data_IF_209381911975
#
_entry.id   IF_209381911975
#
_cell.length_a   1.000
_cell.length_b   1.000
_cell.length_c   1.000
_cell.angle_alpha   90.00
_cell.angle_beta   90.00
_cell.angle_gamma   90.00
#
_symmetry.space_group_name_H-M   'P 1'
#
loop_
_entity.id
_entity.type
_entity.pdbx_description
1 polymer ?
#
# COMPACT_ATOMS: atom_id res chain seq x y z
N UNK A 1 -37.58 -26.75 31.75
CA UNK A 1 -36.55 -25.65 30.21
C UNK A 1 -35.88 -26.37 30.01
N UNK A 2 -36.10 -27.05 28.81
CA UNK A 2 -35.41 -28.13 28.23
C UNK A 2 -33.79 -27.09 27.25
N UNK A 3 -33.13 -27.46 27.42
CA UNK A 3 -31.63 -27.03 26.84
C UNK A 3 -31.56 -27.89 25.75
N UNK A 4 -32.10 -27.05 24.35
CA UNK A 4 -31.69 -27.46 22.84
C UNK A 4 -30.00 -28.32 23.00
N UNK A 5 -29.70 -28.87 22.11
CA UNK A 5 -28.65 -29.67 22.02
C UNK A 5 -27.46 -28.83 20.77
N UNK A 6 -26.78 -28.18 21.36
CA UNK A 6 -25.56 -27.82 20.42
C UNK A 6 -25.09 -28.88 19.39
N UNK A 7 -25.33 -28.82 17.99
CA UNK A 7 -24.54 -29.88 17.16
C UNK A 7 -22.99 -29.48 17.01
N UNK A 8 -22.64 -30.29 17.88
CA UNK A 8 -20.74 -30.14 17.73
C UNK A 8 -20.82 -30.86 16.35
N UNK A 9 -20.46 -29.86 15.12
CA UNK A 9 -19.96 -30.71 13.82
C UNK A 9 -18.17 -31.72 14.16
N UNK A 10 -18.48 -32.96 14.61
CA UNK A 10 -17.67 -34.22 14.47
C UNK A 10 -17.06 -34.15 12.94
N UNK A 11 -15.75 -33.33 13.15
CA UNK A 11 -14.65 -33.44 11.87
C UNK A 11 -14.27 -35.03 11.33
N UNK A 12 -15.05 -35.58 10.60
CA UNK A 12 -14.88 -36.82 9.68
C UNK A 12 -13.64 -36.55 8.80
N UNK A 13 -12.54 -37.33 9.81
CA UNK A 13 -11.28 -37.66 9.40
C UNK A 13 -11.03 -38.53 7.66
N UNK A 14 -11.24 -37.12 6.67
CA UNK A 14 -10.86 -37.88 4.87
C UNK A 14 -10.69 -36.04 4.47
N UNK A 15 -9.71 -35.61 5.14
CA UNK A 15 -8.92 -34.80 4.31
C UNK A 15 -8.28 -35.13 2.93
N UNK A 16 -8.18 -34.63 1.73
CA UNK A 16 -7.21 -35.21 0.80
C UNK A 16 -5.81 -34.57 1.04
N UNK A 17 -4.76 -35.90 0.81
CA UNK A 17 -3.33 -35.53 1.79
C UNK A 17 -2.95 -34.41 0.75
N UNK A 18 -2.14 -33.30 1.57
CA UNK A 18 -1.83 -32.49 0.89
C UNK A 18 -0.79 -32.93 -0.17
N UNK A 19 -0.13 -33.81 0.55
CA UNK A 19 0.97 -33.84 -1.27
C UNK A 19 0.31 -33.74 -2.61
N UNK A 20 -1.18 -34.35 -2.59
CA UNK A 20 -1.36 -34.70 -4.16
C UNK A 20 -1.85 -32.92 -4.40
N UNK A 21 -2.38 -32.16 -3.74
CA UNK A 21 -2.63 -30.21 -4.00
C UNK A 21 -1.24 -29.97 -4.00
N UNK A 22 -0.11 -30.31 -3.65
CA UNK A 22 1.26 -29.72 -3.83
C UNK A 22 2.07 -29.84 -5.26
N UNK A 23 1.84 -31.08 -5.73
CA UNK A 23 2.21 -31.36 -6.66
C UNK A 23 1.53 -31.07 -7.74
N UNK A 24 -0.07 -30.75 -8.09
CA UNK A 24 -0.37 -30.35 -8.74
C UNK A 24 -0.33 -29.07 -9.36
N UNK A 25 -0.18 -27.72 -7.93
CA UNK A 25 0.45 -26.92 -8.00
C UNK A 25 1.84 -26.21 -8.44
N UNK A 26 2.45 -27.18 -8.04
CA UNK A 26 4.29 -26.76 -8.60
C UNK A 26 4.06 -27.19 -9.98
N UNK A 27 3.49 -28.21 -10.90
CA UNK A 27 3.62 -28.67 -12.01
C UNK A 27 2.69 -27.51 -13.01
N UNK A 28 1.61 -26.50 -12.34
CA UNK A 28 1.05 -25.60 -13.01
C UNK A 28 2.12 -23.88 -12.76
N UNK A 29 3.21 -23.81 -11.93
CA UNK A 29 3.85 -23.08 -11.12
C UNK A 29 4.66 -22.36 -11.73
N UNK A 30 5.38 -23.06 -12.47
CA UNK A 30 6.79 -23.00 -13.91
C UNK A 30 6.71 -22.67 -15.05
N UNK A 31 5.57 -22.15 -15.70
CA UNK A 31 5.27 -21.28 -16.83
C UNK A 31 3.96 -20.51 -16.44
N UNK A 32 3.89 -19.30 -16.96
CA UNK A 32 2.58 -18.84 -17.40
C UNK A 32 2.07 -17.65 -15.64
N UNK A 33 2.95 -16.65 -15.87
CA UNK A 33 1.93 -15.86 -14.86
C UNK A 33 3.22 -15.34 -13.86
N UNK A 34 3.24 -13.91 -13.56
CA UNK A 34 3.81 -13.14 -12.49
C UNK A 34 2.84 -12.74 -11.70
N UNK A 35 1.17 -13.28 -12.00
CA UNK A 35 -0.05 -13.17 -11.12
C UNK A 35 -0.84 -13.93 -10.46
N UNK A 36 -0.07 -15.17 -10.72
CA UNK A 36 -1.11 -16.80 -10.45
C UNK A 36 -1.92 -16.64 -9.02
N UNK A 37 -1.28 -16.25 -8.30
CA UNK A 37 -1.85 -16.18 -6.71
C UNK A 37 -3.22 -14.77 -6.90
N UNK A 38 -2.81 -14.08 -7.34
CA UNK A 38 -4.35 -13.24 -7.29
C UNK A 38 -5.32 -13.16 -8.04
N UNK A 39 -4.87 -14.26 -9.55
CA UNK A 39 -6.04 -14.78 -9.98
C UNK A 39 -6.27 -15.83 -9.34
N UNK A 40 -5.85 -16.56 -8.92
CA UNK A 40 -6.02 -17.62 -8.13
C UNK A 40 -7.00 -17.06 -6.71
N UNK A 41 -6.69 -16.42 -6.18
CA UNK A 41 -7.74 -15.87 -5.08
C UNK A 41 -8.66 -15.53 -5.47
N UNK A 42 -9.00 -14.28 -7.13
CA UNK A 42 -10.39 -13.82 -7.40
C UNK A 42 -11.11 -14.57 -8.00
N UNK A 43 -10.07 -16.21 -8.70
CA UNK A 43 -11.44 -17.13 -9.05
C UNK A 43 -12.14 -17.61 -7.67
N UNK A 44 -11.30 -17.70 -6.77
CA UNK A 44 -11.92 -18.62 -5.58
C UNK A 44 -13.07 -17.45 -4.84
N UNK A 45 -12.44 -16.13 -5.00
CA UNK A 45 -13.63 -15.28 -4.14
C UNK A 45 -15.22 -15.44 -5.33
N UNK A 46 -15.03 -15.31 -6.66
CA UNK A 46 -16.06 -15.15 -6.89
C UNK A 46 -16.68 -16.27 -7.85
N UNK A 47 -15.71 -17.73 -7.02
CA UNK A 47 -16.54 -19.32 -6.51
C UNK A 47 -17.45 -18.60 -5.44
N UNK A 48 -16.90 -18.82 -4.52
CA UNK A 48 -17.51 -18.76 -3.39
C UNK A 48 -18.92 -17.23 -3.21
N UNK A 49 -19.11 -16.27 -4.11
CA UNK A 49 -19.84 -15.82 -4.37
C UNK A 49 -20.74 -15.89 -5.46
N UNK A 50 -20.89 -17.49 -5.93
CA UNK A 50 -21.91 -17.67 -6.49
C UNK A 50 -21.89 -17.08 -8.23
N UNK A 51 -20.65 -16.48 -8.96
CA UNK A 51 -20.33 -15.74 -9.48
C UNK A 51 -19.56 -16.77 -10.82
N UNK A 52 -19.08 -17.62 -10.54
CA UNK A 52 -18.47 -18.59 -11.29
C UNK A 52 -19.24 -19.97 -10.78
N UNK A 53 -19.63 -20.39 -12.30
CA UNK A 53 -20.15 -22.22 -11.43
C UNK A 53 -18.75 -23.23 -10.95
N UNK A 54 -18.57 -23.98 -9.89
CA UNK A 54 -17.57 -24.78 -10.26
C UNK A 54 -17.36 -25.59 -11.17
N UNK A 55 -17.61 -26.00 -12.21
CA UNK A 55 -16.98 -26.16 -13.59
C UNK A 55 -16.47 -25.20 -14.42
N UNK A 56 -17.03 -23.74 -14.07
CA UNK A 56 -15.91 -22.58 -14.75
C UNK A 56 -14.83 -22.34 -14.50
N UNK A 57 -14.86 -22.45 -12.90
CA UNK A 57 -13.69 -22.51 -11.53
C UNK A 57 -12.27 -23.66 -12.54
N UNK A 58 -12.98 -24.80 -12.75
CA UNK A 58 -11.69 -26.26 -13.00
C UNK A 58 -11.62 -25.99 -14.19
N UNK A 59 -12.45 -25.20 -15.71
CA UNK A 59 -11.86 -25.06 -16.77
C UNK A 59 -10.44 -24.86 -17.01
N UNK A 60 -9.25 -25.55 -17.59
CA UNK A 60 -7.90 -24.99 -17.67
C UNK A 60 -8.42 -24.24 -18.75
N UNK A 61 -7.28 -22.95 -19.08
CA UNK A 61 -7.36 -22.40 -20.07
C UNK A 61 -6.65 -23.05 -21.28
N UNK A 62 -7.53 -23.35 -22.65
CA UNK A 62 -7.15 -24.05 -22.98
C UNK A 62 -5.73 -23.41 -24.37
N UNK A 63 -4.53 -23.93 -24.60
CA UNK A 63 -3.43 -23.20 -25.42
C UNK A 63 -3.42 -22.74 -26.44
N UNK A 64 -4.74 -21.75 -26.72
CA UNK A 64 -4.76 -21.31 -27.52
C UNK A 64 -4.65 -20.06 -26.63
N UNK A 65 -3.56 -19.14 -26.87
CA UNK A 65 -3.36 -17.61 -26.70
C UNK A 65 -3.88 -17.01 -27.59
N UNK A 66 -5.30 -16.75 -27.66
CA UNK A 66 -6.16 -15.98 -28.50
C UNK A 66 -5.95 -14.33 -28.12
N UNK A 67 -4.63 -13.75 -28.28
CA UNK A 67 -4.42 -12.17 -27.82
C UNK A 67 -5.87 -11.55 -27.66
N UNK A 68 -6.40 -11.21 -26.79
CA UNK A 68 -7.58 -10.68 -26.57
C UNK A 68 -7.41 -9.15 -26.77
N UNK A 69 -7.05 -8.59 -28.02
CA UNK A 69 -6.98 -7.32 -28.33
C UNK A 69 -8.40 -6.43 -28.67
N UNK A 70 -9.08 -6.85 -27.51
CA UNK A 70 -10.67 -6.29 -26.96
C UNK A 70 -10.54 -5.79 -25.84
N UNK A 71 -10.55 -4.53 -25.26
CA UNK A 71 -10.67 -4.33 -24.30
C UNK A 71 -12.63 -4.31 -23.68
N UNK A 72 -12.73 -5.51 -23.60
CA UNK A 72 -14.07 -5.70 -22.56
C UNK A 72 -13.92 -5.32 -21.57
N UNK A 73 -13.94 -4.08 -21.17
CA UNK A 73 -13.85 -3.49 -19.70
C UNK A 73 -15.01 -4.09 -18.73
N UNK A 74 -14.29 -5.08 -18.08
CA UNK A 74 -15.51 -5.87 -17.02
C UNK A 74 -16.69 -5.01 -17.20
N UNK A 75 -17.57 -4.68 -16.66
CA UNK A 75 -18.82 -4.13 -16.01
C UNK A 75 -18.12 -3.41 -14.92
N UNK A 76 -17.94 -2.01 -14.98
CA UNK A 76 -17.36 -1.57 -13.96
C UNK A 76 -18.87 -1.47 -13.55
N UNK A 77 -19.07 -1.86 -11.99
CA UNK A 77 -20.25 -1.48 -10.90
C UNK A 77 -20.13 0.05 -10.44
N UNK A 78 -20.82 0.85 -11.11
CA UNK A 78 -20.64 2.16 -10.31
C UNK A 78 -20.99 2.17 -8.86
N UNK A 79 -19.75 2.03 -8.31
CA UNK A 79 -19.46 2.29 -6.88
C UNK A 79 -20.18 3.67 -6.54
N UNK A 80 -20.31 4.49 -6.98
CA UNK A 80 -21.34 6.08 -6.58
C UNK A 80 -22.80 5.51 -6.74
N UNK A 81 -23.15 4.63 -7.84
CA UNK A 81 -24.57 4.61 -7.97
C UNK A 81 -24.74 3.52 -6.92
N UNK A 82 -23.82 2.92 -6.71
CA UNK A 82 -24.69 1.64 -5.77
C UNK A 82 -24.39 2.58 -4.46
N UNK A 83 -23.75 2.96 -3.87
CA UNK A 83 -23.68 4.20 -2.45
C UNK A 83 -25.10 4.98 -2.79
N UNK A 84 -25.16 5.42 -4.09
CA UNK A 84 -26.04 6.44 -3.66
C UNK A 84 -27.54 5.78 -3.65
N UNK A 85 -27.51 4.35 -4.38
CA UNK A 85 -28.92 3.82 -4.33
C UNK A 85 -28.66 3.06 -2.72
N UNK A 86 -27.92 3.05 -1.95
CA UNK A 86 -27.70 2.32 -0.44
C UNK A 86 -28.33 3.56 0.34
N UNK A 87 -27.49 4.65 -0.03
CA UNK A 87 -28.10 6.34 0.62
C UNK A 87 -29.74 6.46 1.00
N UNK A 88 -30.35 6.16 -0.45
CA UNK A 88 -31.78 6.31 -0.93
C UNK A 88 -32.24 5.34 -0.29
N UNK A 89 -31.25 3.85 -0.34
CA UNK A 89 -32.30 2.59 0.51
C UNK A 89 -32.35 2.68 2.27
N UNK A 90 -31.93 4.05 2.55
CA UNK A 90 -32.26 4.15 4.24
C UNK A 90 -33.81 3.69 4.33
N UNK A 91 -34.01 2.82 5.07
CA UNK A 91 -35.61 2.43 5.30
C UNK A 91 -35.64 3.77 6.45
N UNK A 92 -37.17 4.20 6.04
CA UNK A 92 -37.51 4.89 7.32
C UNK A 92 -38.15 4.12 8.28
N UNK A 93 -37.49 3.97 8.95
CA UNK A 93 -38.00 2.78 10.58
C UNK A 93 -38.55 3.61 11.22
N UNK A 94 -40.12 4.14 10.61
CA UNK A 94 -40.98 4.74 11.37
C UNK A 94 -41.68 3.55 12.65
N UNK A 95 -41.36 4.35 13.69
CA UNK A 95 -41.15 3.37 14.85
C UNK A 95 -40.70 2.58 15.60
N UNK A 96 -39.59 2.68 16.34
CA UNK A 96 -38.80 1.64 17.26
C UNK A 96 -38.75 0.65 16.66
N UNK A 97 -38.68 -0.61 15.90
CA UNK A 97 -38.44 -1.53 15.97
C UNK A 97 -37.46 -2.12 17.33
N UNK A 98 -37.52 -2.95 18.51
CA UNK A 98 -36.53 -2.78 19.23
C UNK A 98 -35.94 -4.41 18.35
N UNK A 99 -35.12 -3.65 17.78
CA UNK A 99 -34.03 -4.48 16.87
C UNK A 99 -32.67 -5.13 17.93
N UNK A 100 -32.41 -6.01 17.63
CA UNK A 100 -31.66 -6.72 19.00
C UNK A 100 -30.45 -6.24 18.33
N UNK A 101 -29.81 -5.72 19.28
CA UNK A 101 -28.48 -4.68 19.69
C UNK A 101 -27.41 -5.66 19.16
N UNK A 102 -26.45 -5.75 18.11
CA UNK A 102 -25.66 -6.47 17.76
C UNK A 102 -24.50 -5.50 18.33
N UNK A 103 -24.01 -6.83 19.44
CA UNK A 103 -22.61 -6.39 20.17
C UNK A 103 -21.55 -6.63 18.83
N UNK A 104 -20.42 -5.64 18.76
CA UNK A 104 -19.00 -6.36 18.12
C UNK A 104 -18.43 -7.19 19.38
N UNK A 105 -18.12 -8.27 18.55
CA UNK A 105 -17.09 -9.15 19.15
C UNK A 105 -15.40 -9.19 18.70
N UNK A 106 -15.34 -8.41 17.86
CA UNK A 106 -14.39 -8.32 16.96
C UNK A 106 -14.26 -7.78 15.25
N UNK A 107 -12.73 -8.00 14.84
CA UNK A 107 -11.80 -8.19 14.94
C UNK A 107 -11.10 -8.07 16.08
N UNK A 108 -10.84 -8.48 17.46
CA UNK A 108 -9.79 -7.50 17.96
C UNK A 108 -7.79 -8.42 17.55
N UNK A 109 -7.21 -7.63 17.91
CA UNK A 109 -6.19 -8.36 17.32
C UNK A 109 -5.73 -10.13 17.30
N UNK A 110 -5.88 -10.76 15.82
CA UNK A 110 -5.87 -12.11 16.06
C UNK A 110 -4.44 -12.33 16.02
N UNK A 111 -4.22 -13.45 17.58
CA UNK A 111 -3.03 -14.22 17.84
C UNK A 111 -2.57 -15.06 17.13
N UNK A 112 -0.96 -15.21 16.84
CA UNK A 112 -0.54 -15.93 16.41
C UNK A 112 -1.16 -15.88 14.64
N UNK A 113 -0.60 -15.18 14.40
CA UNK A 113 -1.54 -15.27 12.78
C UNK A 113 -0.52 -15.89 12.19
N UNK A 114 -1.17 -16.56 11.02
CA UNK A 114 -1.59 -17.33 9.74
C UNK A 114 0.08 -17.60 9.34
N UNK A 115 1.05 -16.18 9.07
CA UNK A 115 2.42 -16.02 8.55
C UNK A 115 4.00 -16.25 9.42
N UNK A 116 4.27 -17.71 9.25
CA UNK A 116 5.69 -17.61 9.57
C UNK A 116 6.68 -16.72 9.39
N UNK A 117 7.52 -15.93 10.67
CA UNK A 117 8.61 -15.32 10.28
C UNK A 117 9.41 -15.98 10.62
N UNK A 118 11.07 -16.09 10.95
CA UNK A 118 12.14 -16.19 11.52
C UNK A 118 12.37 -16.61 13.29
N UNK A 119 11.73 -17.43 13.59
CA UNK A 119 11.76 -17.79 14.93
C UNK A 119 11.06 -18.79 15.52
N UNK A 120 11.15 -19.22 17.26
CA UNK A 120 10.16 -19.50 17.48
C UNK A 120 8.96 -19.18 18.23
N UNK A 121 8.80 -17.34 18.09
CA UNK A 121 7.68 -17.17 18.45
C UNK A 121 7.07 -15.67 16.83
N UNK A 122 7.55 -16.37 15.89
CA UNK A 122 7.38 -16.20 14.62
C UNK A 122 5.98 -16.33 13.76
N UNK A 123 5.02 -16.18 14.28
CA UNK A 123 3.36 -15.71 13.95
C UNK A 123 3.00 -14.36 15.18
N UNK A 124 3.91 -13.28 14.60
CA UNK A 124 2.99 -12.44 15.23
C UNK A 124 1.39 -12.07 15.25
N UNK A 125 1.15 -11.30 15.84
CA UNK A 125 -0.55 -11.08 15.68
C UNK A 125 -0.71 -9.99 14.80
N UNK A 126 -2.42 -10.08 14.05
CA UNK A 126 -2.39 -9.73 12.82
C UNK A 126 -3.87 -8.67 13.64
N UNK A 127 -4.03 -7.76 12.49
CA UNK A 127 -5.24 -7.30 12.31
C UNK A 127 -5.85 -6.81 11.09
N UNK A 128 -4.73 -7.71 9.69
CA UNK A 128 -5.43 -6.88 8.63
C UNK A 128 -4.15 -6.10 7.65
N UNK A 129 -3.93 -5.87 6.39
CA UNK A 129 -3.13 -5.72 5.80
C UNK A 129 -3.27 -3.96 6.05
N UNK A 130 -2.54 -3.43 6.27
CA UNK A 130 -2.32 -1.54 6.06
C UNK A 130 -1.07 -0.74 5.24
N UNK A 131 -1.57 -0.53 4.91
CA UNK A 131 -0.78 0.42 2.93
C UNK A 131 -0.35 1.65 3.21
N UNK A 132 -0.56 2.50 4.39
CA UNK A 132 -0.30 3.70 4.28
C UNK A 132 -0.43 4.15 6.09
N UNK A 133 0.52 5.52 6.42
CA UNK A 133 0.20 5.31 7.59
C UNK A 133 0.79 7.01 8.01
N UNK A 134 -0.32 8.06 8.53
CA UNK A 134 0.05 9.64 8.93
C UNK A 134 0.47 9.61 10.07
N UNK A 135 1.18 10.65 10.50
CA UNK A 135 1.72 10.40 11.76
C UNK A 135 2.02 12.07 12.07
N UNK A 136 0.88 12.66 12.94
CA UNK A 136 0.35 14.33 13.08
C UNK A 136 1.62 14.89 13.93
N UNK A 137 2.58 15.69 13.21
CA UNK A 137 3.81 15.96 13.41
C UNK A 137 3.53 17.20 14.80
N UNK A 138 2.17 17.47 14.92
CA UNK A 138 1.86 18.28 15.89
C UNK A 138 1.57 17.91 17.55
N UNK A 139 1.15 16.38 17.22
CA UNK A 139 0.67 15.82 18.28
C UNK A 139 1.20 13.86 17.86
N UNK A 140 2.42 13.61 18.27
CA UNK A 140 2.57 12.35 17.89
C UNK A 140 1.58 11.09 18.62
N UNK A 141 0.97 11.37 19.56
CA UNK A 141 -0.16 10.91 19.70
C UNK A 141 -1.40 9.88 18.99
N UNK A 142 -1.32 11.12 17.83
CA UNK A 142 -2.55 10.85 17.00
C UNK A 142 -1.75 10.43 15.42
N UNK A 143 -2.44 9.08 15.39
CA UNK A 143 -2.05 8.64 14.06
C UNK A 143 -3.36 8.48 13.38
N UNK A 144 -3.26 8.30 12.04
CA UNK A 144 -4.06 7.65 11.23
C UNK A 144 -3.34 6.38 9.85
N UNK A 145 -4.23 5.59 10.23
CA UNK A 145 -3.70 4.37 9.30
C UNK A 145 -4.66 3.83 8.20
N UNK A 146 -4.33 3.26 6.95
CA UNK A 146 -5.04 3.35 5.80
C UNK A 146 -4.82 1.77 5.62
N UNK A 147 -6.15 1.62 5.48
CA UNK A 147 -5.88 -0.12 5.93
C UNK A 147 -6.48 -0.75 4.23
N UNK A 148 -5.98 -1.41 3.44
CA UNK A 148 -6.75 -1.98 1.76
C UNK A 148 -7.59 -1.84 1.62
N UNK A 149 -8.34 -2.64 2.87
CA UNK A 149 -9.86 -2.79 2.88
C UNK A 149 -11.06 -2.59 3.86
N UNK A 150 -9.95 -2.07 4.52
CA UNK A 150 -11.04 -1.89 6.45
C UNK A 150 -11.24 -0.32 6.14
N UNK A 151 -11.15 0.79 5.71
CA UNK A 151 -10.99 1.82 5.83
C UNK A 151 -9.70 2.39 6.22
N UNK A 152 -9.97 4.03 6.64
CA UNK A 152 -9.08 4.76 7.58
C UNK A 152 -9.56 4.32 9.38
N UNK A 153 -8.61 3.93 9.82
CA UNK A 153 -8.54 3.95 11.35
C UNK A 153 -7.56 5.00 12.51
N UNK A 154 -7.86 5.59 12.96
CA UNK A 154 -7.68 6.79 13.60
C UNK A 154 -7.00 6.03 15.43
N UNK A 155 -5.73 6.12 16.09
CA UNK A 155 -5.34 5.92 17.30
C UNK A 155 -4.87 7.64 17.86
N UNK A 156 -5.06 7.87 19.36
CA UNK A 156 -4.73 8.87 19.42
C UNK A 156 -3.92 8.46 20.87
N UNK A 157 -2.89 7.77 20.80
CA UNK A 157 -2.42 6.72 21.81
C UNK A 157 -1.26 5.84 21.47
N UNK A 158 -0.59 6.33 20.31
CA UNK A 158 0.60 6.25 19.72
C UNK A 158 -0.09 4.48 19.06
N UNK A 159 -1.40 3.76 18.87
CA UNK A 159 -1.61 2.83 18.36
C UNK A 159 -2.25 1.29 19.56
N UNK A 160 -2.28 2.63 20.66
CA UNK A 160 -2.76 1.78 21.93
C UNK A 160 -4.46 0.80 21.65
N UNK A 161 -5.19 2.23 21.21
CA UNK A 161 -6.30 1.66 20.98
C UNK A 161 -6.73 2.56 19.26
N UNK A 162 -7.92 2.09 18.64
CA UNK A 162 -7.97 2.41 17.71
C UNK A 162 -10.06 2.68 17.06
N UNK A 163 -9.90 3.42 16.72
CA UNK A 163 -11.21 3.40 16.25
C UNK A 163 -11.63 4.08 14.36
N UNK A 164 -12.60 3.58 14.11
CA UNK A 164 -12.50 3.40 12.37
C UNK A 164 -13.23 4.59 12.24
N UNK A 165 -13.06 5.80 10.86
CA UNK A 165 -12.99 6.97 10.52
C UNK A 165 -14.21 7.08 9.22
N UNK A 166 -14.09 5.78 8.27
CA UNK A 166 -14.42 5.62 7.19
C UNK A 166 -15.83 4.84 7.00
N UNK A 167 -16.71 4.24 7.94
CA UNK A 167 -17.47 3.57 7.39
C UNK A 167 -19.27 3.81 6.55
N UNK A 168 -18.87 5.37 6.88
CA UNK A 168 -20.37 6.01 6.19
C UNK A 168 -19.27 6.59 4.97
N UNK A 169 -18.39 6.06 4.19
CA UNK A 169 -17.31 6.49 3.08
C UNK A 169 -17.99 5.41 2.16
N UNK A 170 -17.87 6.28 0.54
CA UNK A 170 -18.35 5.39 -0.65
C UNK A 170 -17.74 3.48 -0.48
N UNK A 171 -16.56 3.68 -0.45
CA UNK A 171 -15.60 2.79 -0.02
C UNK A 171 -14.56 2.78 0.84
N UNK A 172 -14.27 1.18 1.88
CA UNK A 172 -13.20 1.27 2.66
C UNK A 172 -12.29 1.27 2.16
N UNK A 173 -11.79 0.61 0.55
CA UNK A 173 -10.69 0.35 -0.09
C UNK A 173 -9.93 1.26 0.01
N UNK A 174 -9.05 1.75 0.39
CA UNK A 174 -8.02 2.96 0.79
C UNK A 174 -6.04 2.07 0.23
N UNK A 175 -5.66 3.15 -0.55
CA UNK A 175 -4.60 3.15 -1.56
C UNK A 175 -2.95 3.97 -1.03
N UNK A 176 -3.50 5.32 -0.28
CA UNK A 176 -2.65 5.93 0.35
C UNK A 176 -3.25 7.44 1.36
N UNK A 177 -2.37 7.95 2.34
CA UNK A 177 -2.47 8.64 3.01
C UNK A 177 -1.82 9.72 3.05
N UNK A 178 -1.68 11.23 3.18
CA UNK A 178 -0.86 12.45 3.50
C UNK A 178 -1.01 13.23 3.96
N UNK A 179 -0.51 14.05 4.91
CA UNK A 179 -1.05 15.35 5.84
C UNK A 179 -0.27 16.40 4.91
N UNK A 180 -0.58 17.47 4.63
CA UNK A 180 0.02 18.36 3.93
C UNK A 180 1.00 19.26 5.33
N UNK A 181 2.40 19.38 4.82
CA UNK A 181 3.19 19.63 5.19
C UNK A 181 2.74 21.50 5.84
N UNK A 182 2.62 22.40 5.06
CA UNK A 182 2.16 23.65 5.31
C UNK A 182 1.03 23.43 6.27
N UNK A 183 0.13 22.54 6.65
CA UNK A 183 -1.56 22.47 7.59
C UNK A 183 -1.41 21.39 7.96
N UNK A 184 -1.36 21.13 9.32
CA UNK A 184 -1.42 19.56 9.89
C UNK A 184 -2.83 19.50 9.85
N UNK A 185 -3.83 20.18 9.63
CA UNK A 185 -5.37 20.27 9.38
C UNK A 185 -6.03 19.46 8.42
N UNK A 186 -5.32 19.47 7.30
CA UNK A 186 -5.48 19.43 5.87
C UNK A 186 -4.57 17.76 5.68
N UNK A 187 -5.16 17.21 5.34
CA UNK A 187 -4.91 15.35 5.28
C UNK A 187 -6.19 14.95 4.04
N UNK A 188 -5.38 14.16 3.31
CA UNK A 188 -5.55 13.79 2.00
C UNK A 188 -5.91 11.87 2.05
N UNK A 189 -6.83 11.24 1.86
CA UNK A 189 -6.61 9.88 1.99
C UNK A 189 -7.13 9.70 0.23
N UNK A 190 -6.54 8.32 -0.85
CA UNK A 190 -6.87 8.20 -1.76
C UNK A 190 -8.13 6.85 -1.61
N UNK A 191 -8.56 6.69 -2.69
CA UNK A 191 -9.62 5.88 -2.34
C UNK A 191 -9.25 4.39 -3.52
N UNK A 192 -9.21 3.14 -3.22
CA UNK A 192 -8.93 2.42 -4.38
C UNK A 192 -7.32 1.73 -3.91
N UNK A 193 -7.15 1.07 -3.73
CA UNK A 193 -5.60 -0.11 -3.81
C UNK A 193 -4.90 -0.64 -4.79
N UNK A 194 -3.60 -0.40 -4.63
CA UNK A 194 -2.64 -0.65 -5.73
C UNK A 194 -2.36 -2.15 -5.91
N UNK A 195 -1.56 -2.18 -4.55
CA UNK A 195 -1.36 -2.97 -4.27
C UNK A 195 -1.26 -4.09 -4.34
N UNK A 196 -2.50 -5.10 -4.01
CA UNK A 196 -3.11 -5.91 -4.05
C UNK A 196 -4.05 -6.10 -5.25
N UNK A 197 -4.34 -5.46 -6.23
CA UNK A 197 -5.06 -5.27 -7.21
C UNK A 197 -6.55 -4.92 -7.14
N UNK A 198 -6.72 -4.45 -6.25
CA UNK A 198 -8.21 -4.39 -5.48
C UNK A 198 -8.33 -2.59 -5.99
N UNK A 199 -8.83 -2.20 -7.34
CA UNK A 199 -8.71 -0.83 -8.24
C UNK A 199 -10.41 -0.02 -8.08
N UNK A 200 -10.63 -0.21 -6.78
CA UNK A 200 -12.03 0.30 -6.05
C UNK A 200 -11.62 1.50 -6.23
N UNK A 201 -11.44 2.59 -6.64
CA UNK A 201 -10.72 3.79 -6.62
C UNK A 201 -12.41 4.68 -6.96
N UNK A 202 -12.86 5.59 -6.17
CA UNK A 202 -14.36 6.98 -6.35
C UNK A 202 -13.74 7.99 -6.16
N UNK A 203 -12.00 8.35 -5.93
CA UNK A 203 -11.90 9.77 -5.47
C UNK A 203 -11.09 9.71 -4.61
N UNK A 204 -11.23 10.93 -3.97
CA UNK A 204 -10.23 10.92 -2.79
C UNK A 204 -11.21 11.54 -1.48
N UNK A 205 -10.80 11.17 0.11
CA UNK A 205 -11.20 11.79 1.07
C UNK A 205 -10.08 12.92 1.29
N UNK A 206 -10.99 13.94 1.99
CA UNK A 206 -10.61 15.33 2.27
C UNK A 206 -10.83 15.29 3.61
N UNK A 207 -9.36 15.70 4.45
CA UNK A 207 -10.34 16.30 6.20
C UNK A 207 -9.76 17.57 5.80
N UNK A 208 -10.01 18.60 6.96
CA UNK A 208 -9.82 19.69 7.31
C UNK A 208 -9.37 19.86 8.93
N UNK A 209 -9.99 18.76 9.49
CA UNK A 209 -9.96 18.68 11.00
C UNK A 209 -8.97 17.99 11.96
N UNK A 210 -7.96 17.72 10.92
CA UNK A 210 -6.49 16.47 11.16
C UNK A 210 -6.99 15.45 11.34
N UNK A 211 -7.81 14.97 10.44
CA UNK A 211 -7.99 13.70 9.91
C UNK A 211 -9.21 13.28 11.05
N UNK A 212 -9.84 13.87 11.58
CA UNK A 212 -11.22 13.69 12.61
C UNK A 212 -12.75 13.19 11.69
N UNK A 213 -12.57 14.17 10.63
CA UNK A 213 -14.04 14.21 9.73
C UNK A 213 -13.32 13.52 8.53
N UNK A 214 -14.35 13.08 7.02
CA UNK A 214 -13.54 13.11 6.02
C UNK A 214 -14.94 13.80 5.33
N UNK A 215 -14.46 14.36 4.13
CA UNK A 215 -15.42 15.04 3.29
C UNK A 215 -15.10 14.02 1.66
N UNK A 216 -15.50 13.47 1.64
CA UNK A 216 -15.85 12.64 -0.40
C UNK A 216 -15.48 13.41 -1.39
N UNK A 217 -14.47 13.74 -1.63
CA UNK A 217 -14.36 14.25 -3.12
C UNK A 217 -14.70 13.14 -4.48
N UNK A 218 -15.42 12.73 -5.10
CA UNK A 218 -15.73 12.23 -6.00
C UNK A 218 -14.86 12.75 -7.51
N UNK A 219 -14.32 11.51 -8.09
CA UNK A 219 -13.47 11.94 -9.43
C UNK A 219 -13.79 11.09 -10.32
N UNK A 220 -14.06 10.87 -11.53
CA UNK A 220 -14.31 10.41 -12.88
C UNK A 220 -12.99 9.90 -12.76
N UNK A 221 -11.52 10.91 -12.86
CA UNK A 221 -10.50 10.25 -13.58
C UNK A 221 -10.04 9.38 -12.62
N UNK A 222 -10.02 9.31 -10.80
CA UNK A 222 -9.40 8.32 -10.53
C UNK A 222 -10.61 7.46 -10.37
N UNK A 223 -11.74 7.12 -11.06
CA UNK A 223 -12.72 5.80 -10.52
C UNK A 223 -12.13 4.69 -11.40
N UNK A 224 -12.34 3.62 -10.19
CA UNK A 224 -11.88 2.74 -10.98
C UNK A 224 -10.21 2.69 -10.98
N UNK A 225 -9.54 3.26 -9.94
CA UNK A 225 -7.88 3.36 -10.17
C UNK A 225 -7.64 2.69 -9.06
N UNK A 226 -6.73 2.09 -8.67
CA UNK A 226 -6.00 1.86 -7.53
C UNK A 226 -4.60 2.58 -7.23
N UNK A 227 -4.43 3.08 -6.07
CA UNK A 227 -3.63 4.23 -5.89
C UNK A 227 -2.46 3.87 -4.96
N UNK A 228 -1.08 4.48 -5.20
CA UNK A 228 -0.08 3.93 -4.21
C UNK A 228 0.79 5.05 -3.57
N UNK A 229 0.54 6.26 -3.94
CA UNK A 229 0.94 7.11 -3.32
C UNK A 229 -0.10 8.55 -3.41
N UNK A 230 0.55 9.40 -2.60
CA UNK A 230 -0.03 11.10 -2.36
C UNK A 230 0.81 11.67 -1.73
N UNK A 231 1.46 12.74 -2.64
CA UNK A 231 2.79 14.02 -2.20
C UNK A 231 2.19 15.49 -2.19
N UNK A 232 1.99 15.65 -1.44
CA UNK A 232 1.23 17.01 -1.18
C UNK A 232 2.41 18.58 -1.20
N UNK A 233 2.39 19.30 -1.55
CA UNK A 233 3.26 20.50 -1.90
C UNK A 233 3.51 21.28 -0.21
N UNK A 234 4.81 21.10 -0.30
CA UNK A 234 5.21 21.67 1.53
C UNK A 234 4.83 23.46 1.79
N UNK A 235 4.22 24.12 0.41
CA UNK A 235 4.07 25.19 0.83
C UNK A 235 2.30 25.55 0.56
N UNK A 236 1.86 24.78 0.09
CA UNK A 236 0.61 25.13 -0.88
C UNK A 236 -0.18 23.61 -0.04
N UNK A 237 -1.15 23.50 0.29
CA UNK A 237 -2.21 22.26 1.27
C UNK A 237 -3.22 21.64 -0.34
N UNK A 238 -3.35 22.55 -1.28
CA UNK A 238 -4.17 22.38 -2.05
C UNK A 238 -3.49 21.61 -3.27
N UNK A 239 -2.36 21.66 -3.78
CA UNK A 239 -1.76 21.64 -4.66
C UNK A 239 -1.00 20.17 -4.40
N UNK A 240 -1.30 18.92 -5.05
CA UNK A 240 -1.11 17.44 -4.67
C UNK A 240 -0.91 16.93 -6.19
N UNK A 241 -0.11 15.65 -5.52
CA UNK A 241 0.40 14.92 -6.99
C UNK A 241 -0.19 13.35 -6.71
N UNK A 242 -0.76 12.11 -7.57
CA UNK A 242 -1.26 11.02 -6.95
C UNK A 242 -0.65 10.25 -8.03
N UNK A 243 0.18 8.84 -7.50
CA UNK A 243 0.50 7.81 -8.02
C UNK A 243 -0.47 6.61 -8.04
N UNK A 244 -0.65 6.40 -9.50
CA UNK A 244 -1.73 5.74 -9.47
C UNK A 244 -2.07 4.28 -10.64
N UNK A 245 -2.30 3.23 -10.55
CA UNK A 245 -2.26 2.47 -11.82
C UNK A 245 -2.11 2.87 -13.49
N UNK A 246 -2.92 3.77 -13.61
CA UNK A 246 -2.95 4.19 -14.55
C UNK A 246 -2.14 5.61 -15.08
N UNK A 247 -1.62 6.46 -13.91
CA UNK A 247 -0.76 7.50 -14.17
C UNK A 247 -0.28 8.12 -13.01
N UNK A 248 0.29 8.98 -13.55
CA UNK A 248 0.70 10.25 -12.19
C UNK A 248 -0.58 11.29 -12.74
N UNK A 249 -0.75 11.56 -11.82
CA UNK A 249 -2.06 12.77 -11.58
C UNK A 249 -1.71 14.02 -10.89
N UNK A 250 -2.28 15.15 -10.90
CA UNK A 250 -2.06 15.81 -10.23
C UNK A 250 -3.29 17.09 -9.95
N UNK A 251 -3.32 17.76 -8.76
CA UNK A 251 -4.41 18.48 -8.24
C UNK A 251 -3.68 20.20 -7.69
N UNK A 252 -4.36 20.93 -8.22
CA UNK A 252 -4.35 22.68 -7.61
C UNK A 252 -5.01 23.07 -7.27
N UNK A 253 -6.25 22.76 -6.50
CA UNK A 253 -7.37 22.67 -5.91
C UNK A 253 -7.40 21.92 -4.52
N UNK A 254 -7.09 21.11 -4.32
CA UNK A 254 -7.16 20.30 -3.21
C UNK A 254 -8.30 18.98 -3.56
N UNK A 255 -7.62 18.41 -4.64
CA UNK A 255 -8.87 17.74 -4.98
C UNK A 255 -10.22 17.79 -6.32
N UNK A 256 -10.34 18.86 -5.83
CA UNK A 256 -11.68 18.90 -6.66
C UNK A 256 -11.61 18.96 -8.52
N UNK A 257 -10.36 19.13 -8.56
CA UNK A 257 -10.38 19.02 -9.80
C UNK A 257 -8.81 17.88 -10.09
N UNK A 258 -9.21 17.13 -10.68
CA UNK A 258 -8.13 16.06 -11.00
C UNK A 258 -7.48 15.88 -12.61
N UNK A 259 -6.25 16.39 -13.03
CA UNK A 259 -6.04 16.03 -14.20
C UNK A 259 -4.42 14.89 -14.22
N UNK A 260 -4.66 13.78 -15.26
CA UNK A 260 -3.06 12.85 -15.77
C UNK A 260 -2.25 13.83 -16.01
N UNK A 261 -1.03 14.09 -15.72
CA UNK A 261 -0.10 14.51 -16.20
C UNK A 261 0.88 13.58 -16.75
N UNK A 262 0.98 12.33 -16.82
CA UNK A 262 1.35 10.75 -17.48
C UNK A 262 0.60 9.92 -17.43
N UNK A 263 0.91 9.03 -18.54
CA UNK A 263 0.15 8.10 -18.43
C UNK A 263 0.65 6.79 -18.20
N UNK A 264 2.08 6.54 -17.53
CA UNK A 264 3.19 5.65 -17.37
C UNK A 264 2.53 5.11 -15.67
N UNK A 265 2.04 4.25 -15.06
CA UNK A 265 1.61 3.85 -13.95
C UNK A 265 2.48 4.27 -13.15
N UNK A 266 2.07 4.95 -11.75
CA UNK A 266 3.51 5.51 -10.78
C UNK A 266 2.95 5.29 -9.38
N UNK A 267 4.38 4.20 -8.73
CA UNK A 267 3.98 3.84 -7.65
C UNK A 267 4.48 4.65 -6.14
N UNK A 268 5.60 5.64 -6.53
CA UNK A 268 5.76 7.15 -5.57
C UNK A 268 6.25 7.58 -5.67
N UNK A 269 6.29 8.86 -5.11
CA UNK A 269 6.56 10.10 -5.50
C UNK A 269 6.80 11.18 -4.27
N UNK A 270 8.39 11.57 -4.48
CA UNK A 270 9.14 12.27 -3.40
C UNK A 270 9.18 13.72 -3.93
N UNK A 271 8.79 14.66 -3.10
CA UNK A 271 9.03 16.49 -2.99
C UNK A 271 10.22 16.63 -2.64
N UNK A 272 11.46 17.29 -3.51
CA UNK A 272 12.35 17.82 -1.99
C UNK A 272 12.00 18.89 -0.97
N UNK A 273 12.32 18.55 0.01
CA UNK A 273 12.00 19.17 1.28
C UNK A 273 13.00 20.67 0.85
N UNK A 274 13.96 20.74 0.05
CA UNK A 274 14.65 21.89 0.01
C UNK A 274 14.20 23.22 -1.09
N UNK A 275 14.05 22.10 -2.18
CA UNK A 275 13.50 22.76 -3.44
C UNK A 275 11.69 22.04 -3.97
N UNK A 276 11.14 22.77 -3.36
CA UNK A 276 9.65 21.46 -4.10
C UNK A 276 9.52 22.04 -5.21
N UNK A 277 10.09 23.13 -6.33
CA UNK A 277 10.94 22.88 -7.81
C UNK A 277 10.92 21.30 -8.13
N UNK A 278 11.40 20.54 -7.20
CA UNK A 278 11.76 19.17 -7.66
C UNK A 278 11.29 18.59 -7.17
N UNK A 279 10.41 17.31 -7.82
CA UNK A 279 9.58 16.22 -7.77
C UNK A 279 10.39 15.03 -8.39
N UNK A 280 10.57 13.65 -7.65
CA UNK A 280 11.08 12.59 -8.10
C UNK A 280 9.52 11.69 -8.32
N UNK A 281 9.64 10.75 -9.42
CA UNK A 281 8.52 10.14 -9.22
C UNK A 281 8.71 8.42 -9.65
N UNK A 282 8.91 7.16 -9.16
CA UNK A 282 8.69 5.96 -9.50
C UNK A 282 7.65 5.39 -10.36
N UNK A 283 8.28 5.19 -11.70
CA UNK A 283 6.76 4.63 -12.51
C UNK A 283 7.49 3.29 -13.30
N UNK A 284 6.51 2.86 -14.46
CA UNK A 284 7.18 1.66 -15.15
C UNK A 284 7.81 2.08 -16.44
N UNK A 285 7.66 3.36 -16.36
CA UNK A 285 8.48 4.32 -17.74
C UNK A 285 9.65 4.73 -16.79
N UNK A 286 9.89 4.18 -15.64
CA UNK A 286 11.29 4.40 -15.27
C UNK A 286 11.09 5.44 -13.92
N UNK A 287 12.52 5.97 -13.65
CA UNK A 287 12.67 7.38 -12.95
C UNK A 287 11.97 8.47 -13.48
N UNK A 288 11.13 9.23 -12.79
CA UNK A 288 10.79 10.26 -13.70
C UNK A 288 11.10 11.57 -12.72
N UNK A 289 11.56 12.77 -13.34
CA UNK A 289 11.88 13.49 -12.89
C UNK A 289 11.28 15.62 -13.06
N UNK A 290 10.67 15.92 -12.35
CA UNK A 290 10.26 17.42 -12.40
C UNK A 290 11.32 18.40 -11.88
N UNK A 291 11.68 19.38 -12.72
CA UNK A 291 12.70 20.60 -12.34
C UNK A 291 11.95 21.91 -11.70
N UNK A 292 10.50 21.87 -12.33
CA UNK A 292 10.08 23.04 -12.04
C UNK A 292 8.47 23.06 -11.53
N UNK A 293 8.26 22.15 -10.56
CA UNK A 293 6.98 22.10 -9.53
C UNK A 293 5.84 21.16 -10.35
N UNK A 294 6.43 19.70 -11.03
CA UNK A 294 5.17 19.08 -11.80
C UNK A 294 4.91 19.45 -13.13
N UNK A 295 5.64 20.92 -13.96
CA UNK A 295 4.93 21.27 -15.14
C UNK A 295 4.95 20.46 -16.09
N UNK A 296 6.83 19.87 -16.05
CA UNK A 296 7.12 19.03 -17.37
C UNK A 296 7.88 17.58 -16.18
N UNK A 297 8.10 17.14 -16.82
CA UNK A 297 8.74 15.36 -16.52
C UNK A 297 9.48 15.18 -17.28
N UNK A 298 10.90 14.83 -17.02
CA UNK A 298 11.58 14.24 -17.83
C UNK A 298 12.29 12.66 -17.42
N UNK A 299 12.47 11.72 -18.22
CA UNK A 299 12.82 10.42 -17.98
C UNK A 299 14.30 10.26 -17.71
N UNK A 300 14.57 9.86 -15.82
CA UNK A 300 15.89 10.16 -15.82
C UNK A 300 16.93 8.76 -15.85
N UNK A 301 17.98 8.45 -16.40
CA UNK A 301 18.60 7.39 -16.88
C UNK A 301 19.29 6.59 -15.39
N UNK A 302 18.89 5.77 -15.15
CA UNK A 302 19.42 4.41 -14.09
C UNK A 302 20.75 3.89 -14.63
N UNK A 303 21.97 3.76 -13.93
CA UNK A 303 23.11 2.96 -14.16
C UNK A 303 23.24 1.64 -13.98
N UNK A 304 23.47 1.03 -14.76
CA UNK A 304 23.76 -0.51 -14.39
C UNK A 304 22.38 -1.51 -14.71
N UNK A 305 21.48 -1.01 -15.13
CA UNK A 305 20.73 -1.67 -15.88
C UNK A 305 19.74 -2.02 -17.68
N UNK A 306 21.07 -1.72 -18.43
CA UNK A 306 20.80 -1.48 -19.86
C UNK A 306 19.37 -0.39 -20.85
N UNK A 307 19.14 -0.43 -21.57
CA UNK A 307 18.97 0.37 -22.44
C UNK A 307 16.98 0.14 -22.34
N UNK A 308 16.48 -0.68 -21.71
CA UNK A 308 15.21 -1.04 -21.81
C UNK A 308 15.12 -2.05 -20.75
N UNK A 309 15.11 -1.40 -19.45
CA UNK A 309 14.95 -1.78 -18.34
C UNK A 309 13.08 -2.60 -17.96
N UNK A 310 13.05 -3.63 -17.54
CA UNK A 310 11.47 -3.92 -16.96
C UNK A 310 11.50 -3.83 -15.42
N UNK A 311 10.56 -2.59 -15.16
CA UNK A 311 10.36 -1.83 -13.44
C UNK A 311 9.25 -3.42 -13.24
N UNK A 312 9.32 -3.68 -12.03
CA UNK A 312 8.65 -4.13 -11.06
C UNK A 312 8.30 -3.40 -9.80
N UNK A 313 8.95 -2.79 -9.94
CA UNK A 313 8.93 -1.06 -8.99
C UNK A 313 9.41 -0.54 -8.67
N UNK A 314 9.57 0.76 -8.27
CA UNK A 314 10.26 1.94 -8.34
C UNK A 314 9.71 2.76 -6.79
N UNK A 315 10.47 2.66 -5.73
CA UNK A 315 10.48 3.87 -4.68
C UNK A 315 11.79 4.89 -4.87
N UNK A 316 11.04 6.09 -4.47
CA UNK A 316 11.67 7.52 -4.43
C UNK A 316 11.78 8.28 -3.17
N UNK A 317 12.90 8.77 -2.88
CA UNK A 317 12.67 9.27 -1.35
C UNK A 317 13.71 10.27 -1.62
N UNK A 318 13.83 11.41 -1.15
CA UNK A 318 14.53 12.94 -0.84
C UNK A 318 14.67 12.83 0.48
N UNK A 319 16.26 12.83 1.26
CA UNK A 319 16.38 12.93 2.30
C UNK A 319 15.84 14.11 3.40
N UNK A 320 15.09 14.24 4.26
CA UNK A 320 14.48 14.91 4.70
C UNK A 320 15.23 15.78 5.54
N UNK A 321 16.57 15.75 5.82
CA UNK A 321 17.67 16.58 6.39
C UNK A 321 18.82 17.47 5.99
N UNK A 322 17.90 16.53 4.40
CA UNK A 322 18.97 17.23 2.74
C UNK A 322 18.65 16.62 2.14
N UNK A 323 18.07 17.74 0.86
CA UNK A 323 17.56 17.51 -0.06
C UNK A 323 18.41 17.55 -1.38
N UNK A 324 19.56 17.52 -1.32
CA UNK A 324 20.14 17.52 -2.26
C UNK A 324 20.46 15.64 -1.85
N UNK A 325 20.68 14.64 -1.27
CA UNK A 325 20.37 13.78 -1.04
C UNK A 325 19.11 12.99 -1.65
N UNK A 326 19.13 12.34 -2.28
CA UNK A 326 18.44 11.45 -2.99
C UNK A 326 18.78 10.04 -3.46
N UNK A 327 17.44 9.47 -3.14
CA UNK A 327 17.63 7.53 -3.40
C UNK A 327 16.27 6.97 -4.22
N UNK A 328 16.59 6.03 -4.60
CA UNK A 328 16.05 5.33 -5.44
C UNK A 328 15.64 3.86 -5.30
N UNK A 329 15.00 3.03 -4.86
CA UNK A 329 15.01 1.81 -5.16
C UNK A 329 14.10 1.05 -6.03
N UNK A 330 14.37 -0.13 -6.85
CA UNK A 330 14.54 -0.81 -7.74
C UNK A 330 14.09 -1.81 -7.66
N UNK A 331 13.00 -2.91 -8.33
CA UNK A 331 13.06 -3.96 -8.45
C UNK A 331 12.87 -4.51 -10.16
N UNK A 332 14.63 -4.39 -10.84
CA UNK A 332 14.53 -4.69 -12.46
C UNK A 332 14.87 -5.73 -12.66
N UNK A 333 14.28 -6.34 -13.12
CA UNK A 333 14.49 -8.06 -13.48
C UNK A 333 14.65 -9.09 -12.99
N UNK A 334 13.33 -9.02 -11.44
CA UNK A 334 13.73 -9.58 -10.65
C UNK A 334 15.08 -9.34 -9.53
N UNK A 335 15.61 -8.07 -9.18
CA UNK A 335 16.97 -7.79 -9.23
C UNK A 335 16.71 -6.70 -8.25
N UNK A 336 16.83 -6.69 -6.50
CA UNK A 336 16.81 -5.30 -6.33
C UNK A 336 18.21 -4.22 -6.65
N UNK A 337 17.89 -3.27 -6.30
CA UNK A 337 18.99 -2.09 -7.02
C UNK A 337 18.35 -0.57 -6.32
N UNK A 338 19.91 -0.37 -6.00
CA UNK A 338 19.45 1.25 -4.69
C UNK A 338 20.32 1.63 -5.51
N UNK A 339 19.92 3.10 -5.42
CA UNK A 339 20.91 4.32 -6.54
C UNK A 339 20.78 5.46 -5.39
N UNK A 340 21.88 6.56 -5.50
CA UNK A 340 22.03 7.46 -4.39
C UNK A 340 22.29 8.84 -5.82
N UNK A 341 21.79 9.68 -5.58
CA UNK A 341 22.60 11.04 -5.48
C UNK A 341 23.07 12.17 -4.17
N UNK A 342 23.78 12.84 -4.91
CA UNK A 342 24.05 13.70 -3.40
C UNK A 342 24.13 15.10 -3.84
N UNK A 343 23.67 16.09 -4.64
CA UNK A 343 23.76 17.22 -6.17
C UNK A 343 22.29 17.45 -6.54
N UNK A 344 21.27 18.15 -6.19
CA UNK A 344 20.01 18.52 -7.21
C UNK A 344 20.13 18.24 -8.05
N UNK A 345 19.73 17.58 -9.04
CA UNK A 345 19.41 17.23 -10.74
C UNK A 345 20.97 16.16 -11.00
N UNK A 346 21.62 16.09 -9.98
CA UNK A 346 22.99 15.43 -9.97
C UNK A 346 22.52 13.67 -10.61
N UNK A 347 23.73 12.92 -10.75
CA UNK A 347 23.88 11.47 -11.22
C UNK A 347 23.14 10.68 -10.02
N UNK A 348 22.81 10.13 -10.76
CA UNK A 348 22.16 8.50 -9.46
C UNK A 348 23.42 7.61 -9.66
N UNK A 349 24.24 7.62 -8.54
CA UNK A 349 25.25 6.67 -8.47
C UNK A 349 24.42 5.12 -7.54
N UNK A 350 24.91 3.95 -7.99
CA UNK A 350 24.64 2.47 -7.87
C UNK A 350 25.48 2.36 -6.35
N UNK A 351 24.27 2.11 -5.47
CA UNK A 351 25.56 1.59 -4.02
C UNK A 351 24.63 0.24 -4.04
N UNK A 352 25.37 -0.31 -2.88
CA UNK A 352 25.15 -1.66 -2.32
C UNK A 352 23.87 -1.85 -1.86
N UNK A 353 23.34 -3.04 -2.24
CA UNK A 353 21.88 -3.69 -1.73
C UNK A 353 21.96 -4.81 -0.74
N UNK A 354 20.92 -4.89 0.49
CA UNK A 354 20.71 -6.30 1.24
C UNK A 354 21.04 -7.30 0.34
N UNK A 355 21.66 -8.17 1.23
CA UNK A 355 22.57 -9.25 0.40
C UNK A 355 20.97 -10.60 1.01
N UNK A 356 21.03 -11.36 -0.53
CA UNK A 356 19.81 -12.00 -0.23
C UNK A 356 18.22 -11.55 0.09
N UNK A 357 18.04 -10.00 -0.64
CA UNK A 357 16.50 -9.76 -0.09
C UNK A 357 16.20 -10.25 -1.55
N UNK A 358 15.08 -11.05 -1.26
CA UNK A 358 13.96 -11.29 -1.97
C UNK A 358 12.76 -10.37 -2.74
N UNK A 359 13.41 -10.55 -3.60
CA UNK A 359 12.24 -9.59 -4.87
C UNK A 359 11.38 -10.30 -5.71
N UNK A 360 10.66 -11.38 -5.33
CA UNK A 360 9.52 -12.25 -5.88
C UNK A 360 8.24 -11.84 -5.68
N UNK A 361 8.18 -10.74 -4.85
CA UNK A 361 6.60 -10.13 -4.56
C UNK A 361 7.36 -8.24 -4.91
N UNK A 362 8.38 -7.97 -5.66
CA UNK A 362 8.87 -6.44 -5.45
C UNK A 362 7.36 -5.71 -5.70
N UNK A 363 6.67 -6.23 -6.63
CA UNK A 363 5.29 -5.88 -7.80
C UNK A 363 4.00 -5.73 -6.17
N UNK A 364 4.48 -6.25 -5.43
CA UNK A 364 3.00 -5.54 -4.15
C UNK A 364 3.65 -5.41 -2.85
N UNK A 365 5.00 -5.49 -2.29
CA UNK A 365 5.34 -5.20 -0.93
C UNK A 365 6.75 -4.74 -1.57
N UNK A 366 6.70 -3.17 -1.09
CA UNK A 366 7.86 -2.56 -1.54
C UNK A 366 7.55 -1.08 -1.22
N UNK A 367 8.82 -0.90 -0.48
CA UNK A 367 8.78 0.54 0.33
C UNK A 367 10.25 1.44 0.84
N UNK A 368 10.47 2.30 0.53
CA UNK A 368 11.81 2.99 0.84
C UNK A 368 11.56 4.38 1.97
N UNK A 369 11.98 4.60 3.26
CA UNK A 369 12.61 5.77 3.86
C UNK A 369 13.34 6.33 4.23
N UNK A 370 13.92 7.32 4.07
CA UNK A 370 15.11 7.70 4.84
C UNK A 370 15.12 8.40 6.39
N UNK A 371 15.98 8.09 7.49
CA UNK A 371 15.93 8.95 8.69
C UNK A 371 15.79 10.39 8.41
N UNK A 372 14.95 10.87 8.91
CA UNK A 372 14.95 12.68 9.37
C UNK A 372 15.68 13.49 9.75
N UNK A 373 16.46 12.60 9.90
CA UNK A 373 17.86 13.20 10.88
C UNK A 373 19.25 12.84 10.28
N UNK A 374 19.01 11.83 9.98
CA UNK A 374 20.68 11.39 9.17
C UNK A 374 20.09 11.03 8.12
N UNK A 375 20.63 11.11 6.55
CA UNK A 375 20.78 10.73 5.23
C UNK A 375 21.31 9.99 5.10
N UNK A 376 21.99 9.35 5.66
CA UNK A 376 22.92 8.22 5.85
C UNK A 376 21.82 7.03 6.44
N UNK A 377 20.84 7.01 6.87
CA UNK A 377 19.79 5.90 7.33
C UNK A 377 18.54 5.77 6.18
N UNK A 378 18.47 4.26 5.62
CA UNK A 378 17.88 3.64 4.67
C UNK A 378 16.93 2.68 5.76
N UNK A 379 15.69 2.85 5.52
CA UNK A 379 15.03 1.91 6.26
C UNK A 379 14.49 1.14 4.33
N UNK A 380 14.25 0.24 4.48
CA UNK A 380 13.98 -0.60 2.83
C UNK A 380 13.33 -2.06 3.31
N UNK A 381 11.76 -1.98 3.19
CA UNK A 381 10.44 -2.96 3.00
C UNK A 381 10.82 -3.80 1.53
N UNK A 382 10.34 -4.91 1.69
CA UNK A 382 9.91 -6.00 0.95
C UNK A 382 9.15 -6.74 1.54
N UNK A 383 9.22 -8.31 1.58
CA UNK A 383 8.65 -9.48 2.27
C UNK A 383 9.41 -9.09 3.72
N UNK A 384 11.09 -8.81 4.01
CA UNK A 384 11.24 -8.65 5.40
C UNK A 384 11.73 -7.27 5.32
N UNK A 385 12.21 -6.55 6.16
CA UNK A 385 12.41 -5.49 6.20
C UNK A 385 14.22 -4.86 6.89
N UNK A 386 14.79 -4.42 6.17
CA UNK A 386 16.39 -4.03 6.25
C UNK A 386 16.34 -2.48 6.66
N UNK A 387 17.38 -2.28 7.64
CA UNK A 387 17.86 -1.56 8.09
C UNK A 387 19.44 -0.87 7.14
N UNK A 388 19.59 -0.22 6.40
CA UNK A 388 20.74 0.08 5.76
C UNK A 388 21.44 1.83 6.71
N UNK A 389 23.14 1.34 6.41
CA UNK A 389 23.47 2.68 7.15
C UNK A 389 24.57 2.96 6.45
N UNK A 390 24.79 4.05 5.48
CA UNK A 390 25.82 4.55 4.64
C UNK A 390 27.30 5.22 5.61
N UNK A 391 28.16 4.32 5.34
CA UNK A 391 29.63 4.77 5.48
C UNK A 391 29.93 6.13 4.50
N UNK A 392 31.24 6.36 4.80
CA UNK A 392 31.54 6.92 3.52
C UNK A 392 31.91 6.81 2.32
N UNK A 393 31.51 5.56 2.17
CA UNK A 393 31.74 4.60 0.75
C UNK A 393 30.98 3.37 0.81
N UNK A 394 29.99 2.76 1.19
CA UNK A 394 29.26 1.78 1.24
C UNK A 394 28.33 1.92 2.26
N UNK A 395 27.21 1.01 1.84
CA UNK A 395 26.06 0.56 2.85
C UNK A 395 26.38 -0.58 3.36
N UNK A 396 26.29 -0.51 4.74
CA UNK A 396 25.93 -1.52 6.14
C UNK A 396 24.66 -2.34 5.73
N UNK A 397 23.91 -3.12 5.52
CA UNK A 397 22.92 -3.73 5.94
C UNK A 397 22.52 -4.79 7.12
N UNK A 398 21.58 -4.41 7.87
CA UNK A 398 20.77 -5.38 8.57
C UNK A 398 19.56 -5.74 8.17
N UNK A 399 19.41 -6.66 8.32
CA UNK A 399 17.61 -7.40 8.22
C UNK A 399 17.06 -7.24 9.80
N UNK A 400 16.21 -6.19 9.90
CA UNK A 400 15.63 -5.74 11.35
C UNK A 400 14.02 -6.54 11.04
N UNK A 401 13.46 -8.02 10.63
CA UNK A 401 12.30 -7.90 10.95
C UNK A 401 12.19 -8.97 11.75
N UNK A 402 12.83 -9.65 12.63
CA UNK A 402 12.94 -9.88 13.74
C UNK A 402 13.95 -9.65 14.84
N UNK A 403 13.98 -9.66 16.40
CA UNK A 403 14.43 -9.32 17.28
C UNK A 403 15.76 -10.71 17.47
N UNK A 404 16.62 -10.83 17.90
CA UNK A 404 17.20 -11.97 18.73
C UNK A 404 16.30 -12.83 19.48
N UNK A 405 15.46 -12.17 20.33
CA UNK A 405 14.24 -12.46 21.36
C UNK A 405 13.26 -13.66 20.60
N UNK A 406 13.41 -13.82 19.19
CA UNK A 406 12.61 -14.25 18.26
C UNK A 406 11.04 -13.40 17.89
N UNK A 407 10.64 -12.42 18.57
CA UNK A 407 9.91 -11.64 18.08
C UNK A 407 9.98 -11.51 16.42
N UNK A 408 8.88 -11.30 15.86
CA UNK A 408 9.25 -10.60 14.08
C UNK A 408 8.19 -9.93 14.22
N UNK A 409 7.85 -8.85 13.08
CA UNK A 409 7.01 -8.05 12.51
C UNK A 409 6.68 -9.07 11.62
N UNK A 410 5.25 -8.60 10.73
CA UNK A 410 4.36 -9.37 9.59
C UNK A 410 5.31 -9.31 8.27
N UNK A 411 5.46 -10.50 7.66
CA UNK A 411 5.93 -10.17 6.29
C UNK A 411 5.52 -9.46 5.09
N UNK A 412 5.97 -8.91 4.01
CA UNK A 412 5.02 -8.10 3.46
C UNK A 412 5.08 -7.12 4.35
N UNK A 413 6.05 -6.07 3.09
CA UNK A 413 6.41 -4.44 3.81
C UNK A 413 5.57 -3.33 3.01
N UNK A 414 4.67 -2.62 3.33
CA UNK A 414 3.73 -1.40 2.50
C UNK A 414 4.14 0.11 2.66
N UNK A 415 4.20 -0.01 3.60
CA UNK A 415 4.71 1.93 4.06
C UNK A 415 6.04 2.04 5.17
N UNK A 416 6.67 2.71 5.27
CA UNK A 416 7.20 3.06 6.30
C UNK A 416 7.56 4.76 6.77
N UNK A 417 6.99 4.47 7.89
CA UNK A 417 6.94 6.30 8.10
C UNK A 417 7.76 6.27 9.85
N UNK A 418 8.80 7.46 9.75
CA UNK A 418 9.42 7.41 10.67
C UNK A 418 8.21 8.56 11.81
N UNK A 419 8.76 8.60 13.21
CA UNK A 419 8.24 9.92 13.71
C UNK A 419 8.47 11.26 13.42
N UNK A 420 7.84 12.35 12.98
CA UNK A 420 8.54 13.29 12.47
C UNK A 420 9.20 14.02 13.54
N UNK A 421 9.11 13.49 15.07
CA UNK A 421 9.50 14.04 16.63
C UNK A 421 11.07 13.35 16.70
N UNK A 422 11.05 11.87 16.50
CA UNK A 422 11.86 10.95 17.24
C UNK A 422 12.19 10.30 15.84
N UNK A 423 13.56 10.21 15.34
CA UNK A 423 13.98 9.49 14.15
C UNK A 423 14.34 7.96 14.70
N UNK A 424 14.16 7.63 16.45
CA UNK A 424 14.46 6.45 16.55
C UNK A 424 13.27 5.12 16.54
N UNK A 425 11.79 5.95 16.58
CA UNK A 425 10.40 6.12 16.49
C UNK A 425 10.21 5.74 14.42
N UNK A 426 9.91 4.14 14.50
CA UNK A 426 9.63 3.77 13.20
C UNK A 426 8.35 3.29 13.00
N UNK A 427 7.19 3.05 12.29
CA UNK A 427 6.13 2.57 11.68
C UNK A 427 6.35 1.88 10.60
N UNK A 428 5.67 0.66 10.69
CA UNK A 428 5.49 -0.04 9.29
C UNK A 428 3.99 -0.82 9.01
N UNK A 429 4.02 -0.42 7.98
CA UNK A 429 2.60 -1.49 7.53
C UNK A 429 2.88 -2.43 6.75
N UNK A 430 2.29 -3.17 7.41
CA UNK A 430 2.11 -4.83 6.89
C UNK A 430 1.13 -5.31 6.78
N UNK A 431 1.21 -7.01 5.83
CA UNK A 431 0.02 -7.54 5.55
C UNK A 431 -0.86 -7.93 6.82
N UNK A 432 0.02 -8.10 8.13
CA UNK A 432 -0.48 -8.77 8.77
C UNK A 432 -1.10 -7.04 10.00
N UNK A 433 -0.93 -5.90 9.83
CA UNK A 433 -1.08 -4.41 10.32
C UNK A 433 0.02 -3.71 10.85
N UNK A 434 -0.12 -3.03 11.67
CA UNK A 434 1.16 -1.66 11.51
C UNK A 434 1.87 -2.16 12.97
N UNK A 435 2.95 -1.86 12.60
CA UNK A 435 4.16 -2.50 13.82
C UNK A 435 5.11 -1.01 14.22
N UNK A 436 5.55 -0.77 15.25
CA UNK A 436 6.21 0.44 15.69
C UNK A 436 7.15 -0.60 16.29
N UNK A 437 8.61 -0.09 15.91
CA UNK A 437 9.98 0.16 16.70
C UNK A 437 10.41 1.62 17.44
N UNK A 438 10.81 1.62 18.99
CA UNK A 438 11.20 2.58 19.22
C UNK A 438 12.61 2.57 19.48
N UNK A 439 13.82 1.98 18.81
CA UNK A 439 14.95 1.39 19.15
C UNK A 439 15.60 1.24 17.64
#
# INVERSE_FOLDING_TARGET
WGKAPVRVWEQTDSAPTETGIRRTVRAAGKQLYPHGKALARARYFETQRGLLSPAAARARPSSAAQEVTGTRAAPRLPYAAAFSAKQRMQPDFGAAVDLPVWHELGPTLIPHGQTYGKGPNSQPSVSGRCVGIDIDPTNRNHIVVCSAGGGLWESKDRGATWRPLTDQQPTVVMGAIARAPSSSNIVYAATGEGDGQTPLGAGLLRSSDGGQTWTHLPSATLSGEGIYDIAIHPGDPLHLWIGGTRGLYESTDGGATIARVRAAQTWDISINPADPAEILAGSDAGLLRSGNGGHTWATIALSGIGASPVFERIEVCHAPSDGAIAYVAASVAGKARLWRRTTVGGHFAQEVVPAGMDTSQAWYDWCLAVAPDDPAVVVWGAIELYRGRRSSTKFTWSNVSSRTSGDSIHPDQHHIAFDPSDANVVYICTDGGVFRSGD
#
